data_IF_200029520718
#
_entry.id   IF_200029520718
#
_cell.length_a   1.000
_cell.length_b   1.000
_cell.length_c   1.000
_cell.angle_alpha   90.00
_cell.angle_beta   90.00
_cell.angle_gamma   90.00
#
_symmetry.space_group_name_H-M   'P 1'
#
loop_
_entity.id
_entity.type
_entity.pdbx_description
1 polymer ?
#
# COMPACT_ATOMS: atom_id res chain seq x y z
N UNK A 1 -8.23 -47.33 -5.83
CA UNK A 1 -8.90 -45.95 -5.73
C UNK A 1 -7.97 -45.30 -4.70
N UNK A 2 -6.75 -45.75 -3.57
CA UNK A 2 -5.55 -44.51 -3.31
C UNK A 2 -4.76 -43.84 -4.21
N UNK A 3 -4.60 -44.27 -5.18
CA UNK A 3 -4.21 -43.45 -6.21
C UNK A 3 -4.81 -42.27 -6.91
N UNK A 4 -6.27 -42.47 -7.19
CA UNK A 4 -7.36 -41.49 -7.23
C UNK A 4 -7.09 -40.13 -6.67
N UNK A 5 -7.40 -40.48 -5.40
CA UNK A 5 -7.29 -39.96 -3.79
C UNK A 5 -6.31 -38.42 -3.88
N UNK A 6 -5.07 -39.57 -4.11
CA UNK A 6 -3.78 -38.73 -4.01
C UNK A 6 -3.73 -37.38 -5.17
N UNK A 7 -4.02 -38.02 -6.44
CA UNK A 7 -4.04 -36.95 -7.81
C UNK A 7 -5.21 -35.93 -7.16
N UNK A 8 -6.44 -36.51 -6.72
CA UNK A 8 -7.31 -35.22 -6.00
C UNK A 8 -6.76 -34.17 -5.31
N UNK A 9 -6.13 -34.75 -4.20
CA UNK A 9 -5.36 -33.87 -3.42
C UNK A 9 -3.91 -32.90 -3.47
N UNK A 10 -3.71 -33.39 -5.05
CA UNK A 10 -2.38 -32.55 -5.24
C UNK A 10 -2.74 -31.87 -6.24
N UNK A 11 -3.61 -31.79 -7.16
CA UNK A 11 -4.65 -30.68 -7.91
C UNK A 11 -5.57 -29.89 -7.13
N UNK A 12 -6.05 -30.77 -5.43
CA UNK A 12 -6.32 -28.88 -4.64
C UNK A 12 -5.32 -28.13 -4.15
N UNK A 13 -4.21 -28.89 -3.94
CA UNK A 13 -2.59 -28.17 -3.85
C UNK A 13 -2.76 -26.46 -4.42
N UNK A 14 -2.80 -27.60 -5.52
CA UNK A 14 -1.80 -26.50 -6.62
C UNK A 14 -3.18 -25.06 -6.93
N UNK A 15 -3.72 -24.84 -6.38
CA UNK A 15 -5.34 -23.93 -6.23
C UNK A 15 -4.97 -22.83 -5.62
N UNK A 16 -4.12 -22.88 -4.06
CA UNK A 16 -3.55 -22.20 -3.10
C UNK A 16 -2.86 -21.19 -3.71
N UNK A 17 -2.02 -21.28 -4.64
CA UNK A 17 -1.19 -19.76 -4.90
C UNK A 17 -1.87 -19.18 -6.15
N UNK A 18 -3.00 -18.38 -5.86
CA UNK A 18 -3.18 -17.03 -6.17
C UNK A 18 -2.27 -16.06 -5.76
N UNK A 19 -1.88 -15.32 -6.12
CA UNK A 19 -0.74 -14.35 -5.91
C UNK A 19 -1.98 -12.56 -5.71
N UNK A 20 -2.38 -12.98 -4.95
CA UNK A 20 -3.04 -11.79 -4.52
C UNK A 20 -2.41 -10.41 -3.89
N UNK A 21 -2.04 -9.12 -4.54
CA UNK A 21 -1.50 -8.63 -3.71
C UNK A 21 -2.06 -8.02 -2.06
N UNK A 22 -1.91 -8.27 -0.75
CA UNK A 22 -1.88 -7.72 0.39
C UNK A 22 -2.27 -6.68 0.57
N UNK A 23 -2.76 -6.49 1.34
CA UNK A 23 -2.48 -4.92 1.98
C UNK A 23 -1.56 -3.95 2.57
N UNK A 24 -1.03 -4.88 3.15
CA UNK A 24 0.32 -4.75 3.67
C UNK A 24 1.46 -4.30 2.20
N UNK A 25 1.36 -4.58 1.27
CA UNK A 25 1.81 -4.43 -0.05
C UNK A 25 1.54 -2.77 -0.21
N UNK A 26 0.67 -2.61 -0.32
CA UNK A 26 -0.48 -0.96 -0.49
C UNK A 26 -0.07 -0.05 0.52
N UNK A 27 -0.10 -0.30 1.96
CA UNK A 27 0.17 0.29 3.20
C UNK A 27 2.21 0.45 2.70
N UNK A 28 2.63 -0.29 2.51
CA UNK A 28 4.00 -0.40 2.04
C UNK A 28 4.36 0.42 1.13
N UNK A 29 4.22 0.20 0.12
CA UNK A 29 3.63 1.54 -1.05
C UNK A 29 3.52 3.03 -0.48
N UNK A 30 2.34 3.45 0.05
CA UNK A 30 2.12 4.85 0.70
C UNK A 30 3.03 4.71 1.63
N UNK A 31 3.37 4.10 2.72
CA UNK A 31 5.08 4.72 3.72
C UNK A 31 5.89 4.59 2.66
N UNK A 32 6.60 4.64 1.90
CA UNK A 32 7.39 5.08 0.49
C UNK A 32 7.51 6.15 -0.17
N UNK A 33 5.87 6.27 -0.19
CA UNK A 33 5.66 7.75 -0.81
C UNK A 33 6.10 8.87 0.60
N UNK A 34 5.24 8.76 1.63
CA UNK A 34 5.70 9.59 2.74
C UNK A 34 6.80 9.13 2.79
N UNK A 35 7.49 8.77 2.44
CA UNK A 35 9.33 8.56 3.37
C UNK A 35 10.01 9.32 1.89
N UNK A 36 9.69 9.86 1.34
CA UNK A 36 10.17 10.35 -0.63
C UNK A 36 10.75 8.80 -1.29
N UNK A 37 10.77 7.56 -0.49
CA UNK A 37 11.33 6.83 -1.27
C UNK A 37 10.80 6.37 -2.81
N UNK A 38 11.30 7.36 -3.72
CA UNK A 38 9.99 7.14 -5.14
C UNK A 38 10.49 5.59 -6.02
N UNK A 39 12.01 5.42 -5.56
CA UNK A 39 12.30 3.82 -6.16
C UNK A 39 11.32 2.65 -5.81
N UNK A 40 11.21 2.46 -4.11
CA UNK A 40 10.89 1.34 -3.59
C UNK A 40 9.34 1.54 -4.08
N UNK A 41 8.71 3.10 -4.28
CA UNK A 41 7.38 3.00 -4.47
C UNK A 41 6.69 2.56 -5.66
N UNK A 42 7.87 3.06 -7.07
CA UNK A 42 7.67 2.41 -8.35
C UNK A 42 8.03 1.50 -8.35
N UNK A 43 8.66 0.52 -8.13
CA UNK A 43 8.89 -0.49 -7.80
C UNK A 43 7.56 -1.74 -7.52
N UNK A 44 7.17 -1.04 -6.18
CA UNK A 44 5.55 -1.87 -5.65
C UNK A 44 4.34 -1.47 -6.75
N UNK A 45 4.94 -0.15 -7.26
CA UNK A 45 3.82 0.46 -8.57
C UNK A 45 3.87 -0.98 -9.46
N UNK A 46 5.11 -1.41 -9.89
CA UNK A 46 5.12 -2.28 -11.16
C UNK A 46 4.77 -3.56 -10.85
N UNK A 47 4.65 -3.70 -9.70
CA UNK A 47 4.20 -5.28 -9.23
C UNK A 47 3.06 -5.15 -9.04
N UNK A 48 2.51 -4.09 -8.75
CA UNK A 48 1.01 -4.04 -9.12
C UNK A 48 0.01 -4.08 -10.25
N UNK A 49 0.79 -3.26 -11.32
CA UNK A 49 0.59 -3.40 -12.53
C UNK A 49 0.86 -5.11 -13.28
N UNK A 50 1.81 -5.73 -12.95
CA UNK A 50 1.74 -7.05 -12.97
C UNK A 50 0.96 -8.33 -12.69
N UNK A 51 0.87 -7.80 -11.35
CA UNK A 51 -0.22 -8.60 -10.60
C UNK A 51 -1.63 -8.41 -11.27
N UNK A 52 -1.97 -7.25 -11.83
CA UNK A 52 -3.60 -7.29 -12.56
C UNK A 52 -4.39 -6.64 -11.62
N UNK A 53 -4.05 -6.16 -10.32
CA UNK A 53 -4.83 -5.68 -9.78
C UNK A 53 -6.37 -5.19 -10.13
N UNK A 54 -7.50 -4.43 -9.59
CA UNK A 54 -8.62 -3.61 -10.16
C UNK A 54 -7.72 -2.62 -10.68
N UNK A 55 -8.33 -2.40 -12.16
CA UNK A 55 -8.03 -0.92 -13.36
C UNK A 55 -7.63 0.62 -11.88
N UNK A 56 -9.12 0.73 -11.24
CA UNK A 56 -9.49 1.66 -10.47
C UNK A 56 -8.81 2.03 -8.96
N UNK A 57 -8.43 0.59 -8.77
CA UNK A 57 -7.69 0.90 -7.63
C UNK A 57 -5.90 0.95 -8.12
N UNK A 58 -5.80 0.52 -9.06
CA UNK A 58 -3.61 0.67 -9.52
C UNK A 58 -4.16 2.07 -10.22
N UNK A 59 -5.32 2.81 -11.18
CA UNK A 59 -5.00 4.21 -11.34
C UNK A 59 -5.12 4.98 -9.89
N UNK A 60 -5.63 4.52 -8.89
CA UNK A 60 -5.46 5.72 -8.03
C UNK A 60 -4.47 5.96 -7.38
N UNK A 61 -3.34 4.62 -7.22
CA UNK A 61 -2.08 4.80 -6.32
C UNK A 61 -1.39 5.20 -7.16
N UNK A 62 -1.59 4.97 -8.92
CA UNK A 62 -0.26 5.86 -9.77
C UNK A 62 -1.00 7.03 -9.22
N UNK A 63 -2.04 7.69 -9.33
CA UNK A 63 -2.27 8.89 -9.33
C UNK A 63 -1.57 9.46 -8.10
N UNK A 64 -1.69 8.82 -6.86
CA UNK A 64 -1.07 9.23 -5.86
C UNK A 64 0.54 9.21 -5.78
N UNK A 65 1.06 7.76 -6.74
CA UNK A 65 2.48 8.06 -6.86
C UNK A 65 2.58 9.14 -7.23
N UNK A 66 2.05 9.50 -8.55
CA UNK A 66 2.39 11.17 -9.33
C UNK A 66 2.37 12.22 -8.25
N UNK A 67 1.22 12.70 -7.56
CA UNK A 67 1.08 13.48 -6.87
C UNK A 67 2.26 13.76 -5.66
N UNK A 68 2.61 13.14 -5.06
CA UNK A 68 4.07 13.20 -4.00
C UNK A 68 5.31 13.22 -5.06
N UNK A 69 5.45 12.34 -6.68
CA UNK A 69 6.49 12.70 -6.72
C UNK A 69 6.73 14.13 -7.67
N UNK A 70 5.58 14.77 -7.73
CA UNK A 70 5.60 15.58 -8.70
C UNK A 70 5.80 16.91 -7.65
N UNK A 71 5.11 16.86 -6.10
CA UNK A 71 5.24 17.76 -5.07
C UNK A 71 6.85 18.16 -4.71
N UNK A 72 7.49 16.63 -4.53
CA UNK A 72 8.79 16.43 -4.07
C UNK A 72 9.85 17.36 -5.51
N UNK A 73 9.84 16.91 -6.68
CA UNK A 73 10.59 18.09 -7.24
C UNK A 73 9.94 19.46 -7.23
N UNK A 74 8.53 19.47 -7.27
CA UNK A 74 8.74 20.98 -7.36
C UNK A 74 9.15 22.23 -5.72
N UNK A 75 8.64 21.36 -4.67
CA UNK A 75 9.69 21.57 -3.66
C UNK A 75 11.35 21.89 -4.12
N UNK A 76 12.12 20.20 -4.83
CA UNK A 76 13.23 20.94 -5.49
C UNK A 76 13.53 21.82 -6.55
N UNK A 77 12.71 23.12 -6.61
CA UNK A 77 12.65 23.65 -8.05
C UNK A 77 12.89 22.82 -9.63
N UNK A 78 12.24 22.08 -9.33
CA UNK A 78 12.56 21.36 -10.66
C UNK A 78 11.07 21.23 -11.61
N UNK A 79 10.91 22.69 -11.45
CA UNK A 79 9.29 22.45 -12.24
C UNK A 79 8.97 22.14 -13.63
N UNK A 80 10.31 21.84 -14.57
CA UNK A 80 9.63 20.86 -15.47
C UNK A 80 9.78 19.85 -15.38
N UNK A 81 10.49 19.10 -14.77
CA UNK A 81 10.09 17.77 -14.25
C UNK A 81 8.68 17.27 -13.46
N UNK A 82 8.72 18.26 -12.63
CA UNK A 82 7.32 18.20 -11.80
C UNK A 82 6.23 18.21 -12.66
N UNK A 83 5.88 19.18 -13.53
CA UNK A 83 5.14 19.41 -14.49
C UNK A 83 4.59 18.07 -15.40
N UNK A 84 5.05 17.07 -15.64
CA UNK A 84 5.04 16.06 -16.08
C UNK A 84 3.88 15.03 -15.62
N UNK A 85 4.44 14.87 -14.15
CA UNK A 85 3.64 14.43 -13.27
C UNK A 85 2.19 15.08 -12.70
N UNK A 86 2.23 16.23 -12.63
CA UNK A 86 0.97 17.28 -12.28
C UNK A 86 0.43 16.72 -13.59
N UNK A 87 0.69 16.89 -15.05
CA UNK A 87 -0.37 16.76 -15.94
C UNK A 87 -0.91 15.60 -15.64
N UNK A 88 -0.18 14.60 -15.81
CA UNK A 88 -0.94 12.57 -15.61
C UNK A 88 -1.70 13.13 -14.50
N UNK A 89 -1.56 13.58 -13.33
CA UNK A 89 -2.30 13.35 -12.36
C UNK A 89 -3.63 14.39 -12.13
N UNK A 90 -3.51 15.57 -13.46
CA UNK A 90 -4.14 16.32 -13.76
C UNK A 90 -5.48 16.02 -14.83
N UNK A 91 -5.05 14.27 -15.83
CA UNK A 91 -5.92 13.66 -16.37
C UNK A 91 -6.53 13.06 -15.65
N UNK A 92 -6.39 12.89 -14.57
CA UNK A 92 -7.45 11.48 -13.77
C UNK A 92 -7.95 12.47 -12.43
N UNK A 93 -7.53 13.70 -12.00
CA UNK A 93 -8.22 14.00 -10.57
C UNK A 93 -8.39 15.70 -10.80
N UNK A 94 -8.50 15.99 -11.49
CA UNK A 94 -9.30 17.46 -11.99
C UNK A 94 -9.60 18.48 -10.39
N UNK A 95 -10.18 17.85 -9.71
CA UNK A 95 -11.01 18.83 -8.92
C UNK A 95 -9.87 18.41 -7.39
N UNK A 96 -8.96 18.02 -7.27
CA UNK A 96 -8.09 18.29 -6.24
C UNK A 96 -7.67 19.43 -6.27
N UNK A 97 -7.28 19.71 -5.89
CA UNK A 97 -6.88 21.40 -4.95
C UNK A 97 -5.70 21.57 -5.20
N UNK A 98 -4.72 20.83 -5.12
CA UNK A 98 -3.06 20.78 -5.00
C UNK A 98 -2.71 20.35 -6.73
N UNK A 99 -3.46 19.44 -6.86
CA UNK A 99 -3.21 19.24 -8.51
C UNK A 99 -3.38 20.54 -9.65
N UNK A 100 -4.69 21.14 -9.08
CA UNK A 100 -5.57 22.34 -9.95
C UNK A 100 -4.79 23.01 -9.70
N UNK A 101 -4.27 23.32 -8.58
CA UNK A 101 -3.25 24.79 -8.50
C UNK A 101 -1.43 24.91 -8.97
N UNK A 102 -1.11 23.71 -8.82
CA UNK A 102 0.49 23.21 -9.52
C UNK A 102 0.28 23.23 -11.03
N UNK A 103 -0.74 22.49 -11.23
CA UNK A 103 -0.78 22.34 -12.86
C UNK A 103 -1.56 23.51 -13.33
N UNK A 104 -2.38 24.97 -13.09
CA UNK A 104 -2.26 26.15 -13.57
C UNK A 104 -1.56 26.86 -13.41
N UNK A 105 -0.56 26.66 -12.41
CA UNK A 105 0.48 27.54 -12.02
C UNK A 105 1.48 27.55 -13.34
N UNK A 106 1.76 25.70 -13.56
CA UNK A 106 2.78 25.43 -14.33
C UNK A 106 2.56 25.29 -15.70
N UNK A 107 1.18 25.19 -16.05
CA UNK A 107 1.11 25.47 -17.52
C UNK A 107 1.07 26.55 -18.37
N UNK A 108 1.37 26.51 -19.54
CA UNK A 108 1.29 27.59 -20.66
C UNK A 108 2.86 28.50 -20.14
N UNK A 109 3.90 27.67 -19.05
CA UNK A 109 5.13 28.55 -18.81
C UNK A 109 6.03 28.06 -19.29
N UNK A 110 6.97 29.09 -19.61
CA UNK A 110 8.78 28.13 -20.34
C UNK A 110 9.10 27.40 -19.35
N UNK A 111 9.05 25.91 -18.64
CA UNK A 111 9.48 25.47 -16.66
C UNK A 111 11.08 25.66 -17.05
N UNK A 112 12.02 25.54 -16.39
CA UNK A 112 13.48 24.95 -16.17
C UNK A 112 13.06 24.68 -14.91
N UNK A 113 13.85 23.29 -14.95
CA UNK A 113 14.60 22.96 -13.89
C UNK A 113 15.77 23.71 -12.80
N UNK A 114 15.75 24.29 -12.01
CA UNK A 114 16.83 24.62 -11.11
C UNK A 114 18.09 23.11 -10.64
N UNK A 115 19.21 23.34 -11.24
CA UNK A 115 20.50 22.43 -11.08
C UNK A 115 20.06 23.21 -9.51
N UNK A 116 20.36 21.79 -8.63
CA UNK A 116 20.52 21.74 -7.04
C UNK A 116 22.59 21.90 -6.87
N UNK A 117 22.75 23.57 -6.73
CA UNK A 117 24.18 23.61 -6.93
C UNK A 117 24.63 23.14 -5.57
N UNK A 118 24.85 22.06 -5.06
CA UNK A 118 25.50 21.86 -3.25
C UNK A 118 26.43 22.69 -2.87
N UNK A 119 25.91 24.21 -2.46
CA UNK A 119 27.02 25.10 -1.88
C UNK A 119 26.95 23.92 -0.37
N UNK A 120 27.97 23.33 -0.59
CA UNK A 120 28.85 22.43 1.03
C UNK A 120 28.74 24.02 1.54
N UNK A 121 28.34 24.16 2.63
CA UNK A 121 28.18 25.33 3.42
C UNK A 121 29.13 25.19 4.08
N UNK A 122 30.07 26.23 4.34
CA UNK A 122 31.07 26.42 5.04
C UNK A 122 30.46 27.52 6.41
N UNK A 123 30.25 27.34 7.45
CA UNK A 123 30.20 27.98 8.55
C UNK A 123 30.54 28.86 8.77
N UNK A 124 29.80 30.47 8.84
CA UNK A 124 30.23 31.07 9.63
C UNK A 124 28.77 31.69 10.26
N UNK A 125 28.83 32.19 11.39
CA UNK A 125 27.37 32.63 12.41
C UNK A 125 26.99 33.63 12.04
N UNK A 126 25.69 34.30 12.09
CA UNK A 126 25.35 35.55 12.30
C UNK A 126 24.08 35.04 13.41
N UNK A 127 23.90 36.05 14.39
CA UNK A 127 23.60 36.08 15.35
C UNK A 127 22.37 36.85 15.28
N UNK A 128 20.98 35.92 15.84
CA UNK A 128 19.74 36.89 16.22
C UNK A 128 19.14 37.59 15.38
N UNK A 129 17.79 37.11 15.11
CA UNK A 129 16.34 38.11 15.86
C UNK A 129 15.56 36.68 16.16
N UNK A 130 14.76 36.86 17.38
CA UNK A 130 13.92 36.51 17.69
C UNK A 130 11.90 36.85 16.87
N UNK A 131 11.54 35.93 16.78
CA UNK A 131 10.38 36.02 16.51
C UNK A 131 9.25 35.19 16.60
N UNK A 132 8.59 35.23 18.19
CA UNK A 132 7.60 34.58 18.67
C UNK A 132 6.78 33.36 18.16
N UNK A 133 7.52 32.18 19.08
CA UNK A 133 6.99 31.17 18.87
C UNK A 133 5.29 31.24 18.42
N UNK A 134 4.33 30.75 17.76
CA UNK A 134 2.81 30.38 17.72
C UNK A 134 3.18 29.06 18.23
N UNK A 135 2.28 28.50 18.89
CA UNK A 135 2.01 27.28 19.21
C UNK A 135 1.20 26.92 18.64
N UNK A 136 1.48 26.33 17.56
CA UNK A 136 1.09 25.09 17.28
C UNK A 136 0.89 24.10 17.65
N UNK A 137 -0.60 23.90 17.79
CA UNK A 137 -1.38 22.95 19.09
C UNK A 137 -1.47 21.38 17.60
N UNK A 138 -0.55 20.63 17.37
CA UNK A 138 -0.42 19.23 16.72
C UNK A 138 -2.17 18.58 17.01
N UNK A 139 -2.69 18.94 16.46
CA UNK A 139 -3.99 17.96 16.38
C UNK A 139 -3.63 16.62 16.10
N UNK A 140 -3.81 15.85 16.92
CA UNK A 140 -3.49 14.33 16.84
C UNK A 140 -4.27 13.38 15.53
N UNK A 141 -4.14 13.94 14.39
CA UNK A 141 -4.49 13.52 13.36
C UNK A 141 -4.44 11.78 13.04
N UNK A 142 -2.72 11.40 13.52
CA UNK A 142 -2.53 9.48 13.67
C UNK A 142 -3.64 8.83 14.40
N UNK A 143 -3.66 9.27 16.04
CA UNK A 143 -4.58 8.53 16.94
C UNK A 143 -5.36 8.07 15.42
N UNK A 144 -6.52 8.50 15.08
CA UNK A 144 -7.71 8.43 14.23
C UNK A 144 -7.62 7.21 13.29
N UNK A 145 -6.17 7.47 12.21
CA UNK A 145 -5.68 6.92 11.70
C UNK A 145 -6.07 5.49 11.49
N UNK A 146 -4.76 5.67 12.49
CA UNK A 146 -3.98 4.07 13.29
C UNK A 146 -5.40 3.27 14.09
N UNK A 147 -6.53 3.76 14.22
CA UNK A 147 -7.57 3.26 14.94
C UNK A 147 -8.12 2.67 13.82
N UNK A 148 -8.53 3.33 12.99
CA UNK A 148 -9.12 3.08 11.39
C UNK A 148 -8.86 1.66 10.86
N UNK A 149 -6.94 1.64 10.75
CA UNK A 149 -6.45 0.77 10.09
C UNK A 149 -6.88 -0.42 11.42
N UNK A 150 -6.30 -0.51 12.53
CA UNK A 150 -6.42 -1.44 13.65
C UNK A 150 -7.77 -1.90 13.42
N UNK A 151 -8.73 -1.27 13.19
CA UNK A 151 -10.43 -1.44 13.28
C UNK A 151 -10.43 -3.05 12.12
N UNK A 152 -9.90 -2.49 11.20
CA UNK A 152 -10.00 -2.93 9.47
C UNK A 152 -9.16 -4.73 9.74
N UNK A 153 -7.72 -4.29 10.26
CA UNK A 153 -6.94 -5.53 10.43
C UNK A 153 -7.88 -6.49 11.87
N UNK A 154 -8.65 -5.74 12.64
CA UNK A 154 -8.97 -6.82 13.67
C UNK A 154 -10.45 -8.02 13.02
N UNK A 155 -11.21 -7.20 11.96
CA UNK A 155 -12.05 -7.63 11.47
C UNK A 155 -11.84 -8.11 10.33
N UNK A 156 -10.67 -8.22 9.35
CA UNK A 156 -10.16 -9.71 8.52
C UNK A 156 -9.52 -10.23 9.52
N UNK A 157 -8.44 -10.37 10.45
CA UNK A 157 -8.22 -11.15 10.93
C UNK A 157 -9.27 -12.44 12.07
N UNK A 158 -10.17 -11.72 12.26
CA UNK A 158 -11.30 -12.17 12.90
C UNK A 158 -11.69 -13.42 12.17
N UNK A 159 -12.46 -12.80 10.87
CA UNK A 159 -12.72 -13.87 9.86
C UNK A 159 -12.05 -14.77 9.20
N UNK A 160 -10.39 -14.34 9.69
CA UNK A 160 -9.60 -15.79 8.87
C UNK A 160 -9.43 -16.49 10.19
N UNK A 161 -9.58 -16.04 11.34
CA UNK A 161 -9.88 -17.12 12.32
C UNK A 161 -11.13 -17.62 12.83
N UNK A 162 -11.85 -17.36 12.16
CA UNK A 162 -13.10 -17.90 12.50
C UNK A 162 -13.57 -19.22 10.95
N UNK A 163 -12.66 -19.01 10.24
CA UNK A 163 -12.80 -20.10 8.74
C UNK A 163 -11.77 -21.03 9.02
N UNK A 164 -10.40 -20.53 10.02
CA UNK A 164 -9.73 -21.67 10.21
C UNK A 164 -10.29 -22.39 11.72
N UNK A 165 -10.76 -21.80 12.83
CA UNK A 165 -11.36 -22.76 13.03
C UNK A 165 -12.52 -23.66 12.52
N UNK A 166 -13.49 -23.01 11.92
CA UNK A 166 -14.05 -24.55 10.84
C UNK A 166 -13.96 -25.18 10.37
N UNK A 167 -12.61 -24.90 9.57
CA UNK A 167 -11.87 -25.30 9.30
C UNK A 167 -11.43 -27.03 10.35
N UNK A 168 -10.69 -26.28 11.03
CA UNK A 168 -10.22 -27.15 11.88
C UNK A 168 -11.08 -28.03 12.84
N UNK A 169 -12.48 -27.51 12.81
CA UNK A 169 -13.18 -27.77 13.75
C UNK A 169 -13.83 -29.27 12.77
N UNK A 170 -14.07 -29.40 11.98
CA UNK A 170 -14.58 -30.00 10.34
C UNK A 170 -13.47 -31.57 10.50
N UNK A 171 -11.98 -30.90 10.17
CA UNK A 171 -10.70 -32.11 10.39
C UNK A 171 -10.93 -32.69 11.43
N UNK A 172 -11.08 -32.37 12.51
CA UNK A 172 -11.60 -32.72 14.34
C UNK A 172 -12.48 -33.58 14.36
N UNK A 173 -13.97 -33.09 13.64
CA UNK A 173 -15.18 -33.99 13.70
C UNK A 173 -14.76 -35.33 12.91
N UNK A 174 -14.28 -35.39 11.66
CA UNK A 174 -13.83 -36.31 10.91
C UNK A 174 -12.91 -37.62 11.48
N UNK A 175 -11.87 -37.21 12.03
CA UNK A 175 -11.06 -37.43 12.83
C UNK A 175 -12.00 -38.53 14.13
N UNK A 176 -12.70 -37.72 14.60
CA UNK A 176 -13.50 -38.30 15.49
C UNK A 176 -14.47 -39.54 15.07
N UNK A 177 -15.10 -39.13 14.19
CA UNK A 177 -15.96 -40.15 13.37
C UNK A 177 -15.03 -41.24 12.86
N UNK A 178 -13.88 -41.20 12.23
CA UNK A 178 -13.28 -42.32 11.77
C UNK A 178 -12.32 -43.26 13.09
N UNK A 179 -12.75 -42.46 14.04
CA UNK A 179 -11.62 -43.30 15.66
C UNK A 179 -13.08 -44.24 15.80
N UNK A 180 -14.02 -43.64 15.81
CA UNK A 180 -15.49 -44.25 16.60
C UNK A 180 -15.60 -45.43 15.59
N UNK A 181 -15.85 -45.31 14.33
CA UNK A 181 -15.56 -46.46 12.76
C UNK A 181 -14.28 -47.72 13.25
N UNK A 182 -13.28 -47.05 13.77
CA UNK A 182 -12.27 -48.24 14.11
C UNK A 182 -12.57 -48.95 14.75
N UNK A 183 -12.77 -48.25 16.00
CA UNK A 183 -13.30 -49.02 17.68
C UNK A 183 -14.89 -50.13 17.24
N UNK A 184 -15.96 -49.77 16.19
CA UNK A 184 -16.50 -50.22 16.47
C UNK A 184 -16.21 -51.61 15.64
N UNK A 185 -15.38 -51.58 14.52
CA UNK A 185 -14.70 -52.44 13.48
C UNK A 185 -13.95 -53.62 14.67
N UNK A 186 -13.11 -52.76 15.71
CA UNK A 186 -12.23 -53.37 16.35
C UNK A 186 -13.22 -54.72 16.98
N UNK A 187 -14.28 -54.14 17.84
CA UNK A 187 -14.72 -54.63 18.68
C UNK A 187 -15.88 -55.95 18.17
N UNK A 188 -16.20 -55.89 16.74
CA UNK A 188 -17.17 -56.69 16.15
C UNK A 188 -16.47 -58.22 15.60
N UNK A 189 -15.02 -57.99 16.12
CA UNK A 189 -14.00 -58.89 15.07
C UNK A 189 -13.65 -59.99 16.55
#
# INVERSE_FOLDING_TARGET
MKNILITTLLLLAISLFAESISEEEIFSFRYSLKNKNFEEASDLLSKFKNAKIDQAKYELLETEFWIAKGEDLYQQKKYKSSFEYFNNAYSRWRTNPLIKERYTELAGKVLHDEEQIQIIAQSKPITKQAEKEKEIVFIDTNSESYFIINSFRIESLENELKLLYVIAGSVFTLLLVQIIINLILLIRK
#
